data_IF_712428177993
#
_entry.id   IF_712428177993
#
_cell.length_a   1.000
_cell.length_b   1.000
_cell.length_c   1.000
_cell.angle_alpha   90.00
_cell.angle_beta   90.00
_cell.angle_gamma   90.00
#
_symmetry.space_group_name_H-M   'P 1'
#
loop_
_entity.id
_entity.type
_entity.pdbx_description
1 polymer ?
#
# COMPACT_ATOMS: atom_id res chain seq x y z
N UNK A 1 7.23 16.38 8.37
CA UNK A 1 7.66 15.70 7.17
C UNK A 1 9.63 16.07 6.97
N UNK A 2 10.30 14.59 6.65
CA UNK A 2 11.54 14.56 6.38
C UNK A 2 11.79 15.23 4.69
N UNK A 3 13.04 16.45 4.64
CA UNK A 3 13.13 16.74 3.75
C UNK A 3 14.63 16.17 2.85
N UNK A 4 15.43 15.33 4.07
CA UNK A 4 16.62 14.51 3.71
C UNK A 4 16.50 13.18 4.17
N UNK A 5 16.69 12.78 3.19
CA UNK A 5 16.34 10.84 3.30
C UNK A 5 18.19 10.03 3.25
N UNK A 6 18.25 9.85 4.57
CA UNK A 6 20.29 9.53 4.51
C UNK A 6 20.25 8.41 3.72
N UNK A 7 18.78 6.99 4.16
CA UNK A 7 19.20 5.87 3.89
C UNK A 7 19.05 5.37 2.29
N UNK A 8 18.96 6.48 1.43
CA UNK A 8 18.87 6.15 0.48
C UNK A 8 20.03 5.85 -0.41
N UNK A 9 21.25 5.67 -1.25
CA UNK A 9 21.85 5.92 -2.09
C UNK A 9 21.65 7.03 -3.03
N UNK A 10 22.76 7.73 -3.35
CA UNK A 10 22.27 8.61 -4.80
C UNK A 10 21.97 8.15 -5.79
N UNK A 11 22.26 6.77 -6.49
CA UNK A 11 21.32 6.58 -7.37
C UNK A 11 19.73 5.69 -7.02
N UNK A 12 19.70 5.49 -6.16
CA UNK A 12 17.91 5.21 -5.74
C UNK A 12 17.66 6.46 -5.62
N UNK A 13 17.76 7.58 -5.02
CA UNK A 13 17.22 8.72 -5.08
C UNK A 13 17.09 9.11 -6.46
N UNK A 14 17.47 9.01 -6.86
CA UNK A 14 17.95 9.09 -8.61
C UNK A 14 16.72 8.69 -9.48
N UNK A 15 16.38 7.21 -9.09
CA UNK A 15 15.48 6.51 -9.63
C UNK A 15 14.03 6.81 -9.01
N UNK A 16 14.10 7.30 -7.66
CA UNK A 16 12.69 7.83 -7.13
C UNK A 16 12.37 9.30 -7.50
N UNK A 17 13.15 10.38 -8.26
CA UNK A 17 13.16 10.98 -8.91
C UNK A 17 12.67 11.25 -10.28
N UNK A 18 12.81 10.28 -10.93
CA UNK A 18 12.71 9.99 -12.20
C UNK A 18 11.44 9.03 -11.99
N UNK A 19 10.88 7.96 -11.02
CA UNK A 19 9.41 7.50 -10.77
C UNK A 19 8.56 8.97 -10.81
N UNK A 20 9.25 9.55 -9.55
CA UNK A 20 7.92 10.99 -9.32
C UNK A 20 8.20 11.68 -10.43
N UNK A 21 8.79 12.08 -11.95
CA UNK A 21 8.65 12.78 -12.82
C UNK A 21 7.75 12.18 -14.01
N UNK A 22 8.06 10.89 -13.72
CA UNK A 22 6.93 10.30 -14.40
C UNK A 22 5.57 9.79 -14.24
N UNK A 23 5.07 9.87 -12.72
CA UNK A 23 4.43 9.84 -12.06
C UNK A 23 3.52 11.61 -12.44
N UNK A 24 4.29 12.58 -12.03
CA UNK A 24 3.60 13.53 -12.98
C UNK A 24 3.37 14.38 -14.17
N UNK A 25 4.31 13.60 -14.72
CA UNK A 25 3.46 14.29 -15.96
C UNK A 25 2.04 13.02 -16.34
N UNK A 26 2.22 12.03 -15.76
CA UNK A 26 0.88 10.84 -15.83
C UNK A 26 -0.46 11.72 -15.41
N UNK A 27 -0.22 11.69 -14.25
CA UNK A 27 -1.36 12.10 -13.64
C UNK A 27 -1.70 13.58 -12.47
N UNK A 28 -0.24 13.93 -12.85
CA UNK A 28 -0.67 15.82 -12.32
C UNK A 28 -1.14 15.96 -10.87
N UNK A 29 -0.09 15.54 -9.78
CA UNK A 29 -0.35 15.18 -8.89
C UNK A 29 -0.48 16.31 -7.75
N UNK A 30 -0.76 16.53 -6.69
CA UNK A 30 -0.19 17.94 -5.64
C UNK A 30 0.86 17.49 -4.97
N UNK A 31 0.74 16.02 -4.54
CA UNK A 31 1.85 15.72 -4.06
C UNK A 31 2.50 14.56 -4.01
N UNK A 32 3.67 14.06 -3.86
CA UNK A 32 4.27 12.53 -4.06
C UNK A 32 4.97 12.41 -2.64
N UNK A 33 4.21 11.50 -1.60
CA UNK A 33 5.33 10.89 -0.64
C UNK A 33 5.79 9.75 -0.57
N UNK A 34 6.90 9.63 -0.64
CA UNK A 34 7.68 8.52 -0.46
C UNK A 34 7.32 8.35 1.22
N UNK A 35 6.73 6.59 1.52
CA UNK A 35 6.74 6.69 2.92
C UNK A 35 7.28 5.31 3.40
N UNK A 36 7.64 4.30 2.27
CA UNK A 36 8.44 2.98 2.19
C UNK A 36 9.23 2.79 1.53
N UNK A 37 10.22 1.64 1.64
CA UNK A 37 11.26 1.70 0.63
C UNK A 37 11.48 -0.03 1.08
N UNK A 38 12.10 -0.69 0.21
CA UNK A 38 12.62 -2.67 -0.15
C UNK A 38 13.35 -2.59 -1.28
N UNK A 39 14.38 -3.15 -0.51
CA UNK A 39 15.81 -3.70 -1.50
C UNK A 39 15.56 -4.98 -1.74
N UNK A 40 15.47 -5.70 -3.01
CA UNK A 40 15.41 -6.96 -3.39
C UNK A 40 16.41 -7.46 -4.14
N UNK A 41 16.70 -8.79 -4.46
CA UNK A 41 18.07 -9.30 -4.31
C UNK A 41 16.92 -10.43 -5.89
N UNK A 42 17.19 -10.47 -6.90
CA UNK A 42 16.29 -10.97 -7.69
C UNK A 42 17.34 -11.71 -8.71
N UNK A 43 17.05 -13.15 -8.57
CA UNK A 43 17.93 -14.00 -8.98
C UNK A 43 16.74 -14.66 -10.38
N UNK A 44 16.84 -14.46 -11.30
CA UNK A 44 16.44 -14.95 -12.40
C UNK A 44 16.81 -16.08 -13.18
N UNK A 45 16.82 -17.53 -13.19
CA UNK A 45 17.04 -18.22 -13.62
C UNK A 45 15.82 -18.35 -14.47
N UNK A 46 16.34 -19.11 -16.59
CA UNK A 46 15.40 -19.41 -17.21
C UNK A 46 15.83 -20.58 -18.15
N UNK A 47 14.79 -21.30 -19.13
CA UNK A 47 15.79 -22.37 -19.75
C UNK A 47 15.83 -21.89 -21.00
N UNK A 48 15.36 -20.84 -21.68
CA UNK A 48 16.14 -19.87 -22.40
C UNK A 48 17.18 -18.80 -22.60
N UNK A 49 17.14 -18.27 -21.25
CA UNK A 49 18.48 -17.52 -21.15
C UNK A 49 19.29 -17.59 -20.05
N UNK A 50 19.41 -19.52 -19.18
CA UNK A 50 19.97 -19.60 -17.94
C UNK A 50 19.96 -18.68 -16.78
N UNK A 51 20.77 -18.46 -16.26
CA UNK A 51 20.96 -18.02 -14.77
C UNK A 51 21.21 -16.65 -15.39
N UNK A 52 20.33 -15.74 -14.79
CA UNK A 52 20.62 -14.26 -15.09
C UNK A 52 21.02 -13.61 -13.32
N UNK A 53 21.63 -12.99 -13.29
CA UNK A 53 21.52 -12.11 -12.08
C UNK A 53 21.01 -10.62 -12.48
N UNK A 54 19.83 -10.69 -11.82
CA UNK A 54 19.31 -9.67 -11.99
C UNK A 54 20.02 -8.40 -11.38
N UNK A 55 20.47 -7.28 -11.51
CA UNK A 55 21.15 -6.49 -10.08
C UNK A 55 19.88 -5.70 -9.56
N UNK A 56 19.96 -5.49 -8.03
CA UNK A 56 19.04 -5.27 -7.25
C UNK A 56 18.10 -3.82 -7.65
N UNK A 57 16.46 -4.76 -7.68
CA UNK A 57 15.30 -4.24 -7.81
C UNK A 57 15.23 -2.93 -6.30
N UNK A 58 14.50 -1.95 -6.45
CA UNK A 58 13.48 -1.34 -5.00
C UNK A 58 12.37 -1.26 -5.41
N UNK A 59 11.67 -1.52 -4.56
CA UNK A 59 10.29 -1.06 -4.28
C UNK A 59 10.38 0.04 -3.53
N UNK A 60 9.05 0.69 -4.02
CA UNK A 60 8.78 1.94 -3.06
C UNK A 60 7.36 1.83 -2.81
N UNK A 61 6.95 2.56 -1.62
CA UNK A 61 5.56 2.51 -1.09
C UNK A 61 5.78 4.50 -1.31
N UNK A 62 4.55 4.79 -2.06
CA UNK A 62 4.38 6.01 -2.91
C UNK A 62 2.91 6.08 -2.50
N UNK A 63 2.89 7.33 -1.79
CA UNK A 63 1.21 8.24 -1.26
C UNK A 63 1.26 9.10 -2.58
N UNK A 64 0.39 8.95 -3.48
CA UNK A 64 -0.15 10.27 -4.27
C UNK A 64 -1.43 10.92 -3.74
N UNK A 65 -0.77 12.12 -3.69
CA UNK A 65 -2.15 12.98 -2.98
C UNK A 65 -2.56 13.85 -4.69
N UNK A 66 -3.94 13.53 -4.88
CA UNK A 66 -4.44 14.28 -6.01
C UNK A 66 -5.37 15.94 -5.45
N UNK A 67 -5.15 16.82 -6.37
CA UNK A 67 -5.58 18.33 -6.42
C UNK A 67 -7.18 17.97 -6.28
N UNK A 68 -7.56 18.93 -5.95
CA UNK A 68 -9.63 19.03 -5.76
C UNK A 68 -9.69 19.21 -7.27
N UNK A 69 -9.35 19.86 -7.93
CA UNK A 69 -9.32 20.10 -9.67
C UNK A 69 -9.05 18.25 -10.56
N UNK A 70 -8.54 18.03 -10.06
CA UNK A 70 -8.03 16.64 -10.66
C UNK A 70 -9.45 15.81 -11.20
N UNK A 71 -9.33 15.83 -12.51
CA UNK A 71 -10.43 15.34 -12.87
C UNK A 71 -10.27 13.62 -13.25
N UNK A 72 -9.18 12.92 -12.85
CA UNK A 72 -9.33 11.82 -13.01
C UNK A 72 -10.33 11.05 -11.80
N UNK A 73 -10.56 9.90 -12.08
CA UNK A 73 -11.02 8.49 -11.44
C UNK A 73 -9.62 8.11 -10.42
N UNK A 74 -10.07 7.50 -8.96
CA UNK A 74 -8.81 6.39 -8.62
C UNK A 74 -8.70 5.54 -9.36
N UNK A 75 -9.41 5.00 -9.75
CA UNK A 75 -9.38 3.89 -10.54
C UNK A 75 -8.64 3.81 -12.44
N UNK A 76 -8.78 5.51 -12.57
CA UNK A 76 -8.18 5.45 -14.27
C UNK A 76 -6.59 5.83 -13.77
N UNK A 77 -6.51 6.91 -12.48
CA UNK A 77 -4.71 7.01 -11.89
C UNK A 77 -4.02 5.98 -11.85
N UNK A 78 -5.21 4.83 -10.95
CA UNK A 78 -4.54 3.25 -10.67
C UNK A 78 -4.19 2.93 -12.32
N UNK A 79 -4.62 2.73 -13.05
CA UNK A 79 -4.37 1.85 -14.43
C UNK A 79 -3.34 2.98 -15.27
N UNK A 80 -3.11 4.30 -14.93
CA UNK A 80 -2.22 5.20 -15.91
C UNK A 80 -0.93 4.70 -15.30
N UNK A 81 -0.67 4.68 -13.53
CA UNK A 81 0.66 4.30 -12.79
C UNK A 81 1.10 2.75 -13.34
N UNK A 82 0.12 1.95 -13.61
CA UNK A 82 0.27 0.51 -13.84
C UNK A 82 0.83 0.81 -15.23
N UNK A 83 1.15 1.72 -15.99
CA UNK A 83 1.82 1.58 -17.04
C UNK A 83 3.10 2.38 -17.17
N UNK A 84 3.24 3.00 -15.69
CA UNK A 84 4.57 3.81 -15.84
C UNK A 84 5.76 2.10 -15.55
N UNK A 85 6.67 1.65 -16.44
CA UNK A 85 7.05 0.77 -15.99
C UNK A 85 9.13 1.50 -16.25
N UNK A 86 10.08 1.03 -14.67
CA UNK A 86 10.67 1.44 -14.75
C UNK A 86 11.89 0.52 -14.68
N UNK A 87 13.15 0.66 -15.08
CA UNK A 87 13.62 -0.91 -14.99
C UNK A 87 14.51 -0.75 -13.31
N UNK A 88 14.33 -1.87 -13.16
CA UNK A 88 15.03 -2.01 -11.66
C UNK A 88 13.82 -1.50 -10.33
N UNK A 89 12.90 -0.94 -10.57
CA UNK A 89 12.17 0.04 -9.50
C UNK A 89 10.25 -0.76 -9.95
N UNK A 90 10.30 -1.29 -9.22
CA UNK A 90 8.69 -1.44 -8.63
C UNK A 90 8.35 -0.28 -7.49
N UNK A 91 7.08 0.00 -7.58
CA UNK A 91 6.37 1.26 -6.70
C UNK A 91 5.10 0.58 -6.24
N UNK A 92 4.47 0.60 -5.14
CA UNK A 92 2.88 0.84 -4.49
C UNK A 92 2.54 1.72 -4.89
N UNK A 93 1.45 2.01 -5.13
CA UNK A 93 0.58 3.26 -4.90
C UNK A 93 -0.45 3.18 -4.15
N UNK A 94 -0.76 4.04 -3.16
CA UNK A 94 -2.00 4.77 -2.47
C UNK A 94 -2.24 5.75 -3.40
N UNK A 95 -3.72 6.23 -3.25
CA UNK A 95 -4.05 7.56 -3.82
C UNK A 95 -5.08 8.25 -3.00
N UNK A 96 -4.73 9.58 -2.51
CA UNK A 96 -5.80 10.30 -2.03
C UNK A 96 -6.14 11.55 -2.54
N UNK A 97 -6.96 12.19 -2.16
CA UNK A 97 -7.42 13.68 -2.39
C UNK A 97 -6.71 14.00 -1.04
N UNK A 98 -6.39 15.55 -1.32
CA UNK A 98 -5.62 16.64 -0.30
C UNK A 98 -6.98 16.83 0.78
N UNK A 99 -8.12 16.96 0.74
CA UNK A 99 -9.31 16.99 1.84
C UNK A 99 -9.17 15.26 2.48
N UNK A 100 -8.90 14.38 1.69
CA UNK A 100 -9.17 13.49 2.67
C UNK A 100 -8.26 12.98 3.12
N UNK A 101 -6.90 13.19 2.96
CA UNK A 101 -5.65 13.30 3.70
C UNK A 101 -5.69 14.34 4.30
N UNK A 102 -6.43 15.58 4.72
CA UNK A 102 -5.90 16.36 5.96
C UNK A 102 -7.01 15.59 6.96
N UNK A 103 -8.22 15.38 6.86
CA UNK A 103 -9.00 15.20 7.21
C UNK A 103 -9.17 13.95 8.60
N UNK A 104 -8.67 12.76 7.80
CA UNK A 104 -7.59 11.49 8.41
C UNK A 104 -6.40 12.02 9.10
N UNK A 105 -5.87 13.14 8.96
CA UNK A 105 -4.68 13.59 10.19
C UNK A 105 -5.19 14.00 10.95
N UNK A 106 -6.66 14.91 10.81
CA UNK A 106 -7.16 15.49 11.85
C UNK A 106 -8.16 14.86 12.68
N UNK A 107 -8.70 13.43 12.18
CA UNK A 107 -9.56 12.32 13.39
C UNK A 107 -8.02 11.72 13.66
N UNK A 108 -7.02 11.94 13.98
CA UNK A 108 -6.04 11.14 14.24
C UNK A 108 -5.21 9.83 13.58
N UNK A 109 -5.65 9.69 12.21
CA UNK A 109 -5.20 8.30 11.72
C UNK A 109 -4.14 8.25 11.64
N UNK A 110 -3.54 6.89 12.18
CA UNK A 110 -2.09 6.48 12.78
C UNK A 110 -1.49 6.46 11.51
N UNK A 111 -1.82 5.85 10.21
CA UNK A 111 -1.01 6.05 8.84
C UNK A 111 -0.73 7.56 8.47
N UNK A 112 -1.29 7.69 8.25
CA UNK A 112 -1.47 9.17 7.46
C UNK A 112 -0.65 10.49 8.67
N UNK A 113 -1.14 10.38 10.14
CA UNK A 113 0.01 11.03 11.06
C UNK A 113 1.60 10.55 10.89
N UNK A 114 1.75 9.30 10.99
CA UNK A 114 3.00 8.87 10.33
C UNK A 114 3.71 9.13 9.17
N UNK A 115 2.88 9.28 7.95
CA UNK A 115 3.28 9.88 6.76
C UNK A 115 3.62 11.44 6.73
N UNK A 116 2.96 12.20 7.21
CA UNK A 116 2.99 13.57 7.35
C UNK A 116 4.03 13.27 8.25
N UNK A 117 4.30 13.27 9.22
CA UNK A 117 5.67 13.07 10.12
C UNK A 117 7.39 12.78 9.87
N UNK A 118 7.17 11.73 8.92
CA UNK A 118 8.28 10.72 8.90
C UNK A 118 8.71 10.38 7.17
N UNK A 119 7.42 10.26 6.52
CA UNK A 119 7.65 10.31 4.87
C UNK A 119 8.34 11.35 4.21
N UNK A 120 8.70 10.83 2.91
CA UNK A 120 9.85 11.73 2.71
C UNK A 120 9.16 12.59 1.39
N UNK A 121 8.98 13.92 1.35
CA UNK A 121 8.16 14.73 -0.02
C UNK A 121 9.19 14.60 -1.02
N UNK A 122 8.75 14.31 -2.23
CA UNK A 122 9.59 13.67 -3.25
C UNK A 122 9.11 14.81 -4.86
N UNK A 123 7.54 15.25 -4.25
CA UNK A 123 7.34 16.38 -5.17
C UNK A 123 5.82 16.97 -3.93
N UNK A 124 6.08 18.64 -4.50
CA UNK A 124 5.37 19.61 -3.50
C UNK A 124 4.71 20.70 -4.38
N UNK A 125 3.44 20.57 -5.27
CA UNK A 125 3.27 21.73 -5.59
C UNK A 125 2.23 22.67 -5.24
N UNK A 126 2.31 22.68 -3.52
CA UNK A 126 2.11 24.36 -3.02
C UNK A 126 1.00 23.77 -1.96
N UNK A 127 0.31 22.71 -1.86
CA UNK A 127 -0.84 22.38 -1.28
C UNK A 127 -0.78 22.42 0.08
N UNK A 128 -1.63 22.80 1.01
CA UNK A 128 -1.55 22.61 2.16
C UNK A 128 -1.87 21.70 2.88
N UNK A 129 -0.96 20.51 3.36
CA UNK A 129 -1.31 19.53 4.34
C UNK A 129 -1.44 20.06 5.91
N UNK A 130 -2.11 19.33 6.77
CA UNK A 130 -2.39 19.72 8.39
C UNK A 130 -1.13 18.76 8.52
N UNK A 131 -0.38 19.66 10.21
CA UNK A 131 0.58 19.15 10.50
C UNK A 131 -0.27 17.84 11.40
N UNK A 132 1.04 16.90 11.59
CA UNK A 132 0.98 15.55 12.04
C UNK A 132 0.29 16.07 13.88
N UNK A 133 -1.03 15.64 14.06
CA UNK A 133 -1.68 15.76 15.48
C UNK A 133 -0.63 14.38 16.42
N UNK A 134 -0.08 14.86 16.91
CA UNK A 134 0.33 13.46 17.52
C UNK A 134 -0.36 13.12 18.92
N UNK A 135 -1.16 12.06 18.52
CA UNK A 135 -1.85 11.07 19.28
C UNK A 135 -2.24 10.23 18.85
N UNK A 136 -1.14 8.75 19.02
CA UNK A 136 -1.71 7.73 18.48
C UNK A 136 -0.75 7.04 19.97
N UNK A 137 -1.39 6.92 21.51
CA UNK A 137 -1.78 5.95 22.37
C UNK A 137 -0.83 4.79 21.98
N UNK A 138 -0.13 4.21 22.57
CA UNK A 138 -0.41 2.40 22.23
C UNK A 138 -1.67 1.68 22.77
N UNK A 139 -2.62 2.33 23.34
CA UNK A 139 -4.07 1.97 23.94
C UNK A 139 -4.98 2.44 22.91
N UNK A 140 -4.91 3.26 22.01
CA UNK A 140 -5.38 4.00 20.97
C UNK A 140 -5.26 2.86 20.13
N UNK A 141 -4.05 2.42 19.49
CA UNK A 141 -3.72 1.66 18.26
C UNK A 141 -4.41 0.31 18.80
N UNK A 142 -3.56 -0.04 20.38
CA UNK A 142 -4.68 -1.57 20.81
C UNK A 142 -6.13 -2.00 20.10
N UNK A 143 -6.60 -0.30 20.95
CA UNK A 143 -8.57 -0.26 21.09
C UNK A 143 -8.60 -0.12 19.57
N UNK A 144 -8.64 0.27 18.73
CA UNK A 144 -8.95 0.11 17.25
C UNK A 144 -8.61 -0.91 16.61
N UNK A 145 -7.28 -2.05 16.99
CA UNK A 145 -6.70 -3.36 16.47
C UNK A 145 -7.97 -4.09 17.02
N UNK A 146 -8.25 -3.94 18.23
CA UNK A 146 -9.93 -5.11 19.02
C UNK A 146 -11.02 -5.02 18.05
N UNK A 147 -11.20 -3.62 17.92
CA UNK A 147 -12.89 -3.23 17.46
C UNK A 147 -12.70 -3.55 15.95
N UNK A 148 -11.66 -3.27 15.28
CA UNK A 148 -12.03 -3.89 13.74
C UNK A 148 -11.74 -5.18 13.76
N UNK A 149 -10.68 -6.19 14.62
CA UNK A 149 -11.13 -7.76 14.77
C UNK A 149 -12.38 -8.43 15.11
N UNK A 150 -12.87 -7.56 15.99
CA UNK A 150 -13.78 -7.78 16.68
C UNK A 150 -15.12 -7.99 15.28
N UNK A 151 -15.36 -6.76 14.75
CA UNK A 151 -16.37 -6.32 13.69
C UNK A 151 -16.11 -7.09 12.46
N UNK A 152 -14.52 -7.63 12.18
CA UNK A 152 -14.54 -7.89 10.68
C UNK A 152 -14.20 -9.99 11.00
N UNK A 153 -13.92 -10.15 12.35
CA UNK A 153 -13.53 -11.68 12.15
C UNK A 153 -14.74 -12.86 12.09
N UNK A 154 -16.18 -12.58 12.65
CA UNK A 154 -17.40 -13.23 12.42
C UNK A 154 -17.75 -13.63 10.72
N UNK A 155 -17.28 -12.07 9.61
CA UNK A 155 -17.40 -12.19 8.66
C UNK A 155 -16.50 -13.10 7.89
N UNK A 156 -15.31 -12.87 8.28
CA UNK A 156 -13.88 -13.41 7.96
C UNK A 156 -14.21 -14.99 7.93
N UNK A 157 -14.54 -15.10 9.02
CA UNK A 157 -14.63 -16.41 9.43
C UNK A 157 -16.11 -17.28 8.84
N UNK A 158 -16.73 -16.74 8.99
CA UNK A 158 -17.85 -16.87 7.81
C UNK A 158 -17.86 -17.46 6.54
N UNK A 159 -17.04 -16.77 5.88
CA UNK A 159 -16.69 -17.28 4.49
C UNK A 159 -15.68 -18.42 4.55
N UNK A 160 -14.76 -18.61 5.65
CA UNK A 160 -13.88 -19.69 5.98
C UNK A 160 -14.96 -20.78 6.21
N UNK A 161 -15.95 -20.83 7.05
CA UNK A 161 -16.65 -21.79 7.05
C UNK A 161 -17.90 -22.05 5.98
N UNK A 162 -17.89 -21.26 5.11
CA UNK A 162 -18.63 -21.61 3.95
C UNK A 162 -17.72 -22.26 2.84
N UNK A 163 -16.59 -21.83 3.00
CA UNK A 163 -15.39 -22.70 1.78
C UNK A 163 -15.17 -24.20 2.40
N UNK A 164 -15.06 -24.38 3.73
CA UNK A 164 -15.14 -26.32 4.46
C UNK A 164 -16.31 -26.65 3.80
N UNK A 165 -17.33 -26.13 4.00
CA UNK A 165 -19.00 -26.78 3.63
C UNK A 165 -18.34 -26.98 1.64
N UNK A 166 -18.63 -26.50 0.67
CA UNK A 166 -18.19 -26.67 -0.24
C UNK A 166 -17.28 -27.72 -0.63
N UNK A 167 -15.63 -27.58 0.06
CA UNK A 167 -14.60 -28.40 -0.22
C UNK A 167 -15.55 -29.29 0.16
N UNK A 168 -16.40 -29.99 0.83
CA UNK A 168 -16.90 -31.73 1.45
C UNK A 168 -17.76 -31.82 0.49
N UNK A 169 -18.43 -30.74 -0.05
CA UNK A 169 -19.40 -31.38 -1.05
C UNK A 169 -18.94 -31.62 -2.64
N UNK A 170 -17.54 -31.08 -2.93
CA UNK A 170 -16.74 -31.39 -4.04
C UNK A 170 -17.01 -30.20 -4.73
N UNK A 171 -17.48 -28.91 -4.04
CA UNK A 171 -18.06 -27.87 -4.74
C UNK A 171 -16.33 -26.73 -4.62
N UNK A 172 -15.50 -27.00 -6.02
CA UNK A 172 -14.25 -26.72 -5.57
C UNK A 172 -14.43 -25.23 -6.18
N UNK A 173 -15.49 -24.45 -6.91
CA UNK A 173 -15.47 -23.34 -7.32
C UNK A 173 -16.06 -22.79 -6.45
N UNK A 174 -16.76 -22.77 -5.51
CA UNK A 174 -17.44 -22.33 -4.47
C UNK A 174 -16.75 -21.92 -3.46
N UNK A 175 -15.94 -23.52 -3.04
CA UNK A 175 -14.56 -23.42 -2.24
C UNK A 175 -13.44 -21.92 -2.16
N UNK A 176 -13.00 -21.55 -3.34
CA UNK A 176 -12.43 -21.22 -3.93
C UNK A 176 -12.67 -19.25 -3.90
N UNK A 177 -14.03 -19.58 -4.36
CA UNK A 177 -14.25 -18.00 -4.35
C UNK A 177 -14.94 -17.86 -2.46
N UNK A 178 -14.82 -18.39 -1.43
CA UNK A 178 -14.90 -18.38 -0.45
C UNK A 178 -13.96 -18.32 0.45
N UNK A 179 -12.47 -19.00 -0.21
CA UNK A 179 -11.60 -18.49 0.70
C UNK A 179 -11.14 -17.53 0.21
N UNK A 180 -11.26 -17.05 -1.24
CA UNK A 180 -10.64 -15.65 -1.36
C UNK A 180 -11.07 -14.39 -0.71
N UNK A 181 -12.65 -14.53 -0.70
CA UNK A 181 -13.39 -13.76 0.47
C UNK A 181 -12.56 -13.48 2.16
N UNK A 182 -12.82 -14.96 2.49
CA UNK A 182 -12.26 -14.47 4.03
C UNK A 182 -10.50 -14.53 3.84
N UNK A 183 -9.59 -14.30 3.30
CA UNK A 183 -8.36 -13.85 2.55
C UNK A 183 -8.59 -12.17 2.63
N UNK A 184 -9.62 -11.96 1.78
CA UNK A 184 -9.23 -10.97 1.72
C UNK A 184 -10.05 -9.46 3.02
N UNK A 185 -11.03 -10.34 3.61
CA UNK A 185 -11.31 -9.61 4.93
C UNK A 185 -10.53 -9.93 6.20
N UNK A 186 -9.58 -10.85 6.03
CA UNK A 186 -8.76 -10.71 7.02
C UNK A 186 -7.57 -9.54 6.47
N UNK A 187 -6.93 -9.82 5.43
CA UNK A 187 -6.18 -8.81 4.76
C UNK A 187 -6.33 -7.33 5.13
N UNK A 188 -7.79 -6.66 5.06
CA UNK A 188 -7.90 -5.84 5.15
C UNK A 188 -8.22 -5.07 6.27
N UNK A 189 -8.54 -6.25 7.43
CA UNK A 189 -8.70 -6.02 8.78
C UNK A 189 -7.32 -5.86 9.51
N UNK A 190 -6.26 -6.47 9.20
CA UNK A 190 -4.89 -6.37 9.67
C UNK A 190 -4.68 -5.56 9.23
N UNK A 191 -4.62 -4.87 8.19
CA UNK A 191 -3.71 -3.54 7.94
C UNK A 191 -4.56 -2.24 7.91
N UNK A 192 -5.85 -2.79 8.62
CA UNK A 192 -6.60 -1.29 9.25
C UNK A 192 -6.41 -1.25 10.90
N UNK A 193 -6.42 -2.38 11.38
CA UNK A 193 -6.27 -3.11 13.08
C UNK A 193 -4.19 -2.20 13.01
N UNK A 194 -3.73 -2.40 12.41
CA UNK A 194 -1.93 -2.48 12.27
C UNK A 194 -1.91 -0.56 12.09
N UNK A 195 -2.12 0.12 11.27
CA UNK A 195 -1.62 0.48 10.47
C UNK A 195 -2.86 1.80 10.63
N UNK A 196 -3.69 1.64 10.98
CA UNK A 196 -5.24 2.38 10.63
C UNK A 196 -5.88 2.99 9.49
N UNK A 197 -5.27 2.41 8.53
CA UNK A 197 -5.18 2.61 7.21
C UNK A 197 -6.32 1.73 6.52
N UNK A 198 -7.50 1.89 6.29
CA UNK A 198 -8.51 1.62 5.16
C UNK A 198 -8.02 1.66 4.04
N UNK A 199 -8.02 0.50 3.44
CA UNK A 199 -7.44 0.36 1.72
C UNK A 199 -8.71 0.23 1.20
N UNK A 200 -8.88 1.25 -0.27
CA UNK A 200 -9.81 1.42 -1.17
C UNK A 200 -10.39 0.35 -1.80
N UNK A 201 -9.31 -0.81 -2.25
CA UNK A 201 -8.64 -1.80 -3.15
C UNK A 201 -9.26 -3.07 -2.43
N UNK A 202 -9.97 -4.04 -3.42
CA UNK A 202 -10.52 -5.50 -2.62
C UNK A 202 -9.06 -6.10 -3.58
N UNK A 203 -8.17 -5.50 -4.28
CA UNK A 203 -7.54 -6.58 -5.14
C UNK A 203 -6.17 -7.22 -4.23
N UNK A 204 -6.31 -8.23 -3.74
CA UNK A 204 -5.29 -8.70 -3.00
C UNK A 204 -3.48 -8.31 -3.27
N UNK A 205 -3.13 -8.17 -4.66
CA UNK A 205 -2.21 -8.03 -4.72
C UNK A 205 -1.52 -6.48 -4.25
N UNK A 206 -2.71 -6.13 -4.16
CA UNK A 206 -2.01 -4.16 -3.79
C UNK A 206 -2.68 -4.46 -2.36
N UNK A 207 -2.83 -4.73 -1.79
CA UNK A 207 -3.15 -5.40 -0.46
C UNK A 207 -1.99 -6.29 0.11
N UNK A 208 -1.19 -7.18 -0.50
CA UNK A 208 -0.05 -7.49 -0.29
C UNK A 208 1.09 -7.02 0.37
N UNK A 209 1.10 -5.59 -0.63
CA UNK A 209 2.41 -4.23 0.01
C UNK A 209 1.79 -3.56 1.25
N UNK A 210 1.03 -3.56 1.82
CA UNK A 210 0.21 -3.41 2.86
C UNK A 210 0.48 -3.80 4.32
N UNK A 211 0.25 -5.11 3.98
CA UNK A 211 0.31 -6.13 5.00
C UNK A 211 2.03 -6.48 4.95
N UNK A 212 3.01 -6.02 3.93
CA UNK A 212 3.97 -5.89 4.59
C UNK A 212 4.34 -4.53 5.74
N UNK A 213 4.15 -3.71 5.69
CA UNK A 213 3.60 -2.15 6.47
C UNK A 213 3.01 -2.71 8.19
N UNK A 214 2.26 -3.99 7.85
CA UNK A 214 1.49 -4.81 9.32
C UNK A 214 2.79 -5.77 9.88
N UNK A 215 3.55 -5.90 9.09
CA UNK A 215 4.78 -6.60 9.54
C UNK A 215 4.62 -8.30 9.29
N UNK A 216 3.64 -8.38 7.85
CA UNK A 216 3.58 -9.64 7.85
C UNK A 216 3.91 -9.81 6.57
N UNK A 217 5.15 -10.79 6.28
CA UNK A 217 5.55 -11.29 4.99
C UNK A 217 5.02 -11.91 4.42
N UNK A 218 3.90 -12.09 3.44
CA UNK A 218 3.15 -11.97 2.52
C UNK A 218 3.89 -12.81 1.07
N UNK A 219 5.16 -12.64 1.41
CA UNK A 219 5.60 -14.11 0.34
C UNK A 219 5.98 -15.71 0.93
N UNK A 220 5.45 -15.44 2.15
CA UNK A 220 5.59 -16.54 2.90
C UNK A 220 4.04 -17.22 2.81
N UNK A 221 3.17 -16.55 2.23
CA UNK A 221 1.55 -16.93 1.86
C UNK A 221 1.22 -17.37 0.45
N UNK A 222 1.98 -16.46 -0.78
CA UNK A 222 1.37 -16.49 -1.81
C UNK A 222 3.00 -17.01 -2.85
N UNK A 223 3.54 -17.74 -2.21
CA UNK A 223 5.09 -18.32 -3.34
C UNK A 223 4.16 -19.49 -4.41
#
# INVERSE_FOLDING_TARGET
MQNTFDFLSSTERQRLKELADAIAKAVFPEKIICYGYKRLNVQRWQVFSGAQMLKDEIAFDILIIKGKTNPFKDEDVLTLLDKIRLPHVRANYIIHRVTGVNAAISEGSHFFNLVSKYGWMVLDSGAPLHSYQYDCSLYRCINLAKEVWTLVYPRAFGFYKGAEYYKGAGNWELEAFLLHQAVEQTALALVKAVTGYRPLSHNISRLAPLLDLAGLDCSVFFR
#
